data_IF_156185728678
#
_entry.id   IF_156185728678
#
_cell.length_a   1.000
_cell.length_b   1.000
_cell.length_c   1.000
_cell.angle_alpha   90.00
_cell.angle_beta   90.00
_cell.angle_gamma   90.00
#
_symmetry.space_group_name_H-M   'P 1'
#
loop_
_entity.id
_entity.type
_entity.pdbx_description
1 polymer ?
#
# COMPACT_ATOMS: atom_id res chain seq x y z
N UNK A 1 9.59 -23.00 5.96
CA UNK A 1 8.63 -22.08 6.10
C UNK A 1 8.74 -20.53 5.40
N UNK A 2 8.07 -20.12 4.40
CA UNK A 2 8.26 -18.64 3.97
C UNK A 2 7.49 -17.80 4.66
N UNK A 3 8.47 -16.76 5.56
CA UNK A 3 7.22 -15.67 6.43
C UNK A 3 6.97 -14.29 5.66
N UNK A 4 5.78 -14.51 5.01
CA UNK A 4 4.98 -13.73 4.15
C UNK A 4 3.94 -13.26 4.32
N UNK A 5 4.34 -11.75 4.91
CA UNK A 5 2.95 -11.16 5.45
C UNK A 5 2.72 -9.73 4.57
N UNK A 6 1.27 -9.98 4.59
CA UNK A 6 0.81 -8.81 3.51
C UNK A 6 -0.07 -8.00 4.30
N UNK A 7 -0.35 -6.73 3.58
CA UNK A 7 -1.70 -5.79 4.48
C UNK A 7 -2.10 -4.70 3.52
N UNK A 8 -3.01 -4.37 3.42
CA UNK A 8 -3.67 -2.86 2.85
C UNK A 8 -3.39 -1.40 3.67
N UNK A 9 -2.49 -0.52 2.61
CA UNK A 9 -2.85 0.69 3.26
C UNK A 9 -3.39 1.95 2.80
N UNK A 10 -4.02 2.81 3.06
CA UNK A 10 -4.80 4.14 2.54
C UNK A 10 -3.35 4.39 2.09
N UNK A 11 -4.31 5.21 0.79
CA UNK A 11 -3.20 6.24 -0.41
C UNK A 11 -3.70 7.49 -0.28
N UNK A 12 -4.63 7.85 -0.75
CA UNK A 12 -5.49 9.28 -1.20
C UNK A 12 -6.91 9.10 -1.11
N UNK A 13 -7.23 8.27 -0.33
CA UNK A 13 -8.46 7.75 0.34
C UNK A 13 -8.49 8.00 2.25
N UNK A 14 -9.91 8.27 2.85
CA UNK A 14 -9.78 7.89 4.13
C UNK A 14 -9.71 6.17 4.35
N UNK A 15 -8.69 5.56 5.23
CA UNK A 15 -8.92 4.28 5.47
C UNK A 15 -10.17 3.67 6.40
N UNK A 16 -10.83 2.56 5.77
CA UNK A 16 -11.87 2.44 6.06
C UNK A 16 -11.81 1.58 7.67
N UNK A 17 -10.40 1.27 7.97
CA UNK A 17 -10.06 1.09 9.14
C UNK A 17 -8.96 1.37 9.48
N UNK A 18 -8.52 1.93 10.38
CA UNK A 18 -7.47 2.40 11.78
C UNK A 18 -6.32 1.64 11.15
N UNK A 19 -6.68 -0.27 10.51
CA UNK A 19 -5.06 -1.01 11.04
C UNK A 19 -4.29 -0.95 9.30
N UNK A 20 -5.46 0.06 8.27
CA UNK A 20 -4.73 0.06 7.27
C UNK A 20 -4.69 1.55 6.92
N UNK A 21 -4.05 2.35 8.20
CA UNK A 21 -3.47 4.14 8.20
C UNK A 21 -2.03 3.41 8.03
N UNK A 22 -1.00 4.13 7.13
CA UNK A 22 0.41 4.28 7.07
C UNK A 22 0.98 4.62 8.20
N UNK A 23 1.83 3.61 8.85
CA UNK A 23 1.99 3.74 9.99
C UNK A 23 3.64 3.98 9.92
N UNK A 24 4.10 3.21 9.32
CA UNK A 24 5.74 2.73 9.22
C UNK A 24 6.35 3.98 8.57
N UNK A 25 7.69 4.54 8.71
CA UNK A 25 8.23 5.13 7.61
C UNK A 25 8.40 5.06 5.66
N UNK A 26 8.54 3.31 5.73
CA UNK A 26 8.20 2.64 4.58
C UNK A 26 6.80 2.74 3.86
N UNK A 27 5.47 2.85 4.78
CA UNK A 27 4.75 2.60 3.90
C UNK A 27 4.19 3.86 3.92
N UNK A 28 4.10 5.08 4.68
CA UNK A 28 4.11 6.51 4.77
C UNK A 28 4.56 6.80 3.33
N UNK A 29 6.16 6.58 2.84
CA UNK A 29 6.92 6.69 1.58
C UNK A 29 6.26 5.91 0.38
N UNK A 30 5.44 4.92 0.44
CA UNK A 30 4.55 4.17 -0.22
C UNK A 30 3.45 5.25 -0.65
N UNK A 31 2.73 5.38 0.12
CA UNK A 31 1.17 5.94 0.16
C UNK A 31 2.10 7.27 -0.64
N UNK A 32 2.87 8.17 -0.81
CA UNK A 32 3.19 9.11 -1.47
C UNK A 32 3.40 9.25 -2.78
N UNK A 33 4.75 8.05 -2.90
CA UNK A 33 5.24 7.23 -4.03
C UNK A 33 3.40 7.00 -5.44
N UNK A 34 2.79 6.15 -4.38
CA UNK A 34 1.63 5.81 -5.35
C UNK A 34 0.14 6.60 -5.38
N UNK A 35 0.35 7.79 -4.78
CA UNK A 35 -0.60 9.08 -4.81
C UNK A 35 -0.28 9.65 -6.10
N UNK A 36 1.25 9.62 -6.31
CA UNK A 36 1.79 10.51 -7.13
C UNK A 36 1.80 9.87 -8.91
N UNK A 37 1.45 8.51 -8.54
CA UNK A 37 0.78 7.49 -9.81
C UNK A 37 2.02 6.47 -10.02
N UNK A 38 2.85 6.12 -8.94
CA UNK A 38 3.41 5.10 -8.99
C UNK A 38 3.04 4.02 -9.34
N UNK A 39 3.44 2.75 -9.58
CA UNK A 39 2.89 1.50 -9.73
C UNK A 39 3.26 0.81 -8.20
N UNK A 40 4.19 1.21 -7.57
CA UNK A 40 5.06 0.21 -6.56
C UNK A 40 5.86 1.18 -6.17
N UNK A 41 6.20 1.29 -4.59
CA UNK A 41 7.43 1.31 -4.16
C UNK A 41 7.86 0.05 -3.45
N UNK A 42 9.45 0.04 -3.97
CA UNK A 42 9.99 -1.12 -3.03
C UNK A 42 11.66 -0.79 -2.19
N UNK A 43 11.91 -1.87 -1.31
CA UNK A 43 12.79 -1.32 -0.14
C UNK A 43 13.26 -2.67 0.01
N UNK A 44 14.62 -2.98 -0.15
CA UNK A 44 15.25 -3.79 1.07
C UNK A 44 15.94 -3.45 1.76
N UNK A 45 16.01 -3.90 2.89
CA UNK A 45 16.47 -3.53 4.32
C UNK A 45 16.63 -4.79 5.35
N UNK A 46 18.31 -4.67 6.03
CA UNK A 46 18.32 -5.78 7.19
C UNK A 46 17.35 -6.96 6.86
N UNK A 47 17.59 -7.04 5.81
CA UNK A 47 17.24 -9.29 5.23
C UNK A 47 15.91 -8.98 4.78
N UNK A 48 14.98 -7.47 5.01
CA UNK A 48 13.43 -7.83 4.74
C UNK A 48 13.41 -6.91 3.58
N UNK A 49 12.81 -7.66 2.73
CA UNK A 49 11.77 -6.73 1.48
C UNK A 49 10.74 -6.39 1.33
N UNK A 50 10.06 -5.11 1.33
CA UNK A 50 8.63 -4.70 1.27
C UNK A 50 8.54 -3.96 -0.26
N UNK A 51 7.40 -4.41 -0.77
CA UNK A 51 6.94 -3.68 -1.26
C UNK A 51 5.20 -3.58 -1.44
N UNK A 52 5.32 -2.30 -1.48
CA UNK A 52 4.07 -1.44 -2.11
C UNK A 52 3.25 -1.43 -3.32
N UNK A 53 2.44 -2.47 -3.62
CA UNK A 53 1.90 -1.92 -5.27
C UNK A 53 0.80 -1.25 -4.80
N UNK A 54 0.46 -0.70 -5.78
CA UNK A 54 -0.66 0.24 -6.59
C UNK A 54 -2.28 -0.40 -6.70
N UNK A 55 -3.22 -0.68 -5.64
CA UNK A 55 -4.49 -1.01 -6.04
C UNK A 55 -5.52 0.27 -6.99
N UNK A 56 -5.65 0.50 -7.68
CA UNK A 56 -6.61 1.26 -8.35
C UNK A 56 -7.98 1.16 -8.04
N UNK A 57 -8.60 2.11 -7.33
CA UNK A 57 -9.94 2.28 -6.55
C UNK A 57 -10.96 3.02 -7.77
N UNK A 58 -11.62 1.60 -8.66
CA UNK A 58 -12.28 2.02 -9.72
C UNK A 58 -14.13 2.59 -8.92
N UNK A 59 -14.97 3.12 -10.38
CA UNK A 59 -16.33 3.46 -9.72
C UNK A 59 -17.17 2.48 -8.34
N UNK A 60 -16.64 1.51 -8.62
CA UNK A 60 -17.57 0.41 -7.52
C UNK A 60 -17.09 0.35 -6.04
N UNK A 61 -15.31 0.98 -6.41
CA UNK A 61 -14.82 1.30 -4.81
C UNK A 61 -15.43 2.44 -4.17
N UNK A 62 -15.22 3.35 -5.05
CA UNK A 62 -15.22 4.69 -4.58
C UNK A 62 -16.64 5.04 -4.20
N UNK A 63 -17.78 4.15 -4.75
CA UNK A 63 -18.71 4.76 -4.20
C UNK A 63 -19.43 4.35 -2.75
N UNK A 64 -18.31 3.65 -2.10
CA UNK A 64 -18.39 3.17 -1.08
C UNK A 64 -17.58 4.34 -0.36
N UNK A 65 -16.22 4.20 -0.66
CA UNK A 65 -15.08 4.72 -0.05
C UNK A 65 -15.03 5.99 0.24
N UNK A 66 -15.71 6.91 -0.96
CA UNK A 66 -15.48 8.50 -1.24
C UNK A 66 -16.81 9.43 -0.27
N UNK A 67 -16.97 7.98 0.57
CA UNK A 67 -18.19 9.01 1.39
C UNK A 67 -19.59 9.01 0.35
N UNK A 68 -20.74 8.83 1.52
CA UNK A 68 -21.88 8.34 0.69
C UNK A 68 -22.54 9.99 0.15
N UNK A 69 -22.69 9.77 -1.21
CA UNK A 69 -23.17 11.69 -1.30
C UNK A 69 -21.89 12.93 -2.13
N UNK A 70 -20.88 11.71 -1.95
CA UNK A 70 -19.44 13.10 -1.61
C UNK A 70 -18.98 12.85 -3.65
N UNK A 71 -18.79 13.77 -4.10
CA UNK A 71 -18.24 13.89 -4.97
C UNK A 71 -16.48 13.08 -5.48
N UNK A 72 -15.85 12.04 -5.56
CA UNK A 72 -15.05 11.65 -5.35
C UNK A 72 -13.76 12.43 -5.86
N UNK A 73 -14.04 13.55 -6.85
CA UNK A 73 -13.35 14.27 -7.63
C UNK A 73 -12.50 13.61 -8.95
N UNK A 74 -12.05 14.40 -9.61
CA UNK A 74 -11.64 13.59 -10.70
C UNK A 74 -10.02 12.90 -10.14
N UNK A 75 -9.49 13.32 -9.47
CA UNK A 75 -8.23 12.55 -9.11
C UNK A 75 -8.23 11.08 -9.11
N UNK A 76 -7.60 10.15 -10.17
CA UNK A 76 -7.17 8.98 -9.94
C UNK A 76 -7.22 8.38 -8.07
N UNK A 77 -8.06 7.23 -7.81
CA UNK A 77 -7.77 6.99 -6.58
C UNK A 77 -7.41 5.53 -6.33
N UNK A 78 -6.78 5.51 -5.13
CA UNK A 78 -5.50 4.65 -4.88
C UNK A 78 -5.82 3.87 -3.31
N UNK A 79 -5.37 2.89 -3.34
CA UNK A 79 -4.83 2.11 -2.30
C UNK A 79 -3.60 1.05 -2.49
N UNK A 80 -3.44 0.57 -1.33
CA UNK A 80 -2.10 0.22 -1.76
C UNK A 80 -2.01 -1.02 -1.16
N UNK A 81 -0.90 -2.21 -1.30
CA UNK A 81 -1.32 -3.66 -0.71
C UNK A 81 0.50 -3.41 -0.32
N UNK A 82 1.18 -3.94 0.84
CA UNK A 82 2.15 -4.57 1.30
C UNK A 82 2.51 -5.38 0.90
N UNK A 83 4.00 -5.96 0.62
CA UNK A 83 4.34 -7.31 0.87
C UNK A 83 5.60 -7.34 1.56
N UNK A 84 5.56 -8.24 2.83
CA UNK A 84 6.90 -8.26 3.26
C UNK A 84 7.48 -9.82 3.28
N UNK A 85 8.49 -9.63 2.83
CA UNK A 85 9.41 -11.05 2.37
C UNK A 85 10.84 -11.25 3.49
N UNK A 86 11.24 -12.18 4.13
CA UNK A 86 12.39 -12.16 5.06
C UNK A 86 13.21 -12.85 4.19
N UNK A 87 14.03 -12.25 3.73
CA UNK A 87 15.27 -13.22 2.34
C UNK A 87 16.01 -13.89 3.70
N UNK A 88 16.25 -14.81 3.42
CA UNK A 88 17.27 -15.68 4.14
C UNK A 88 18.09 -15.49 3.25
N UNK A 89 19.56 -15.46 4.13
CA UNK A 89 20.80 -15.01 3.37
C UNK A 89 21.36 -16.36 3.11
N UNK A 90 21.08 -16.89 2.10
CA UNK A 90 21.92 -17.52 0.75
C UNK A 90 23.35 -17.58 0.62
N UNK A 91 24.23 -17.05 1.83
CA UNK A 91 25.38 -16.69 1.31
C UNK A 91 26.23 -17.37 2.59
N UNK A 92 25.64 -18.28 3.29
CA UNK A 92 26.17 -19.30 3.97
C UNK A 92 25.71 -20.90 3.70
N UNK A 93 26.35 -21.61 2.86
CA UNK A 93 26.62 -22.81 2.82
C UNK A 93 28.08 -22.93 2.29
#
# INVERSE_FOLDING_TARGET
QWKVEAHWIAVNMKAMSVDHEPKTPFEKQAAREIAAGEVAYEEIENGIYRRAGTVPLGAACVNCHGGFFRDPGNSPKYAGLVITLRIADRSAE
#
